data_IF_541088506711
#
_entry.id   IF_541088506711
#
_cell.length_a   1.000
_cell.length_b   1.000
_cell.length_c   1.000
_cell.angle_alpha   90.00
_cell.angle_beta   90.00
_cell.angle_gamma   90.00
#
_symmetry.space_group_name_H-M   'P 1'
#
loop_
_entity.id
_entity.type
_entity.pdbx_description
1 polymer ?
#
# COMPACT_ATOMS: atom_id res chain seq x y z
N UNK A 1 2.37 -5.09 -3.57
CA UNK A 1 2.15 -5.11 -1.84
C UNK A 1 2.69 -6.01 -1.32
N UNK A 2 1.90 -7.35 -1.52
CA UNK A 2 2.20 -8.46 -0.58
C UNK A 2 3.68 -9.26 -1.13
N UNK A 3 4.20 -9.34 -2.91
CA UNK A 3 5.37 -9.54 -2.85
C UNK A 3 6.28 -8.38 -2.36
N UNK A 4 6.26 -7.47 -1.73
CA UNK A 4 7.03 -6.12 -1.15
C UNK A 4 7.37 -6.37 0.24
N UNK A 5 6.65 -7.70 1.40
CA UNK A 5 6.53 -7.84 2.45
C UNK A 5 5.34 -6.85 3.15
N UNK A 6 4.72 -6.24 2.16
CA UNK A 6 3.25 -5.87 3.00
C UNK A 6 2.42 -6.65 3.92
N UNK A 7 1.89 -6.92 4.71
CA UNK A 7 1.24 -7.76 5.31
C UNK A 7 -0.03 -7.41 5.44
N UNK A 8 -1.50 -7.78 4.75
CA UNK A 8 -2.53 -7.44 5.42
C UNK A 8 -3.23 -7.23 6.75
N UNK A 9 -3.22 -6.08 7.58
CA UNK A 9 -3.99 -6.02 8.75
C UNK A 9 -5.35 -5.55 9.09
N UNK A 10 -5.92 -5.01 8.65
CA UNK A 10 -7.58 -4.32 8.39
C UNK A 10 -7.88 -4.25 7.48
N UNK A 11 -9.01 -4.32 6.89
CA UNK A 11 -9.66 -4.18 6.35
C UNK A 11 -11.53 -3.16 6.34
N UNK A 12 -11.85 -2.13 6.41
CA UNK A 12 -13.29 -1.77 6.04
C UNK A 12 -13.43 -1.31 4.94
N UNK A 13 -14.69 -2.24 4.32
CA UNK A 13 -15.18 -2.13 2.81
C UNK A 13 -14.18 -2.26 1.92
N UNK A 14 -13.95 -1.76 1.00
CA UNK A 14 -12.99 -1.58 -0.54
C UNK A 14 -12.03 -0.99 0.37
N UNK A 15 -11.77 -0.37 1.42
CA UNK A 15 -10.08 -0.04 1.68
C UNK A 15 -9.34 -1.25 2.97
N UNK A 16 -8.22 -1.63 2.17
CA UNK A 16 -7.27 -2.45 2.55
C UNK A 16 -6.39 -1.55 3.79
N UNK A 17 -5.85 -2.14 4.68
CA UNK A 17 -4.86 -1.68 5.39
C UNK A 17 -3.47 -1.86 5.45
N UNK A 18 -2.56 -1.96 4.76
CA UNK A 18 -0.99 -2.74 4.59
C UNK A 18 -0.09 -2.19 5.22
N UNK A 19 0.30 -3.13 5.81
CA UNK A 19 1.47 -2.74 6.67
C UNK A 19 2.72 -3.58 6.88
N UNK A 20 4.65 -2.85 6.54
CA UNK A 20 5.37 -3.55 6.41
C UNK A 20 6.37 -3.17 7.77
N UNK A 21 7.01 -4.10 8.51
CA UNK A 21 7.59 -3.68 9.60
C UNK A 21 9.42 -3.71 8.54
N UNK A 22 9.62 -2.51 8.52
CA UNK A 22 10.90 -1.93 8.56
C UNK A 22 11.91 -2.23 9.71
N UNK A 23 13.29 -1.84 9.78
CA UNK A 23 14.06 -2.18 10.64
C UNK A 23 14.22 -1.25 11.98
N UNK A 24 13.66 0.11 12.20
CA UNK A 24 13.35 1.06 12.87
C UNK A 24 11.34 1.33 13.25
N UNK A 25 10.61 0.98 11.66
CA UNK A 25 9.34 1.42 11.81
C UNK A 25 8.49 0.30 11.26
N UNK A 26 6.84 0.52 11.70
CA UNK A 26 6.02 0.29 10.87
C UNK A 26 5.33 1.04 9.61
N UNK A 27 5.50 0.65 8.37
CA UNK A 27 5.28 1.56 7.44
C UNK A 27 3.54 0.94 6.99
N UNK A 28 2.82 1.61 6.69
CA UNK A 28 1.10 2.05 7.28
C UNK A 28 0.62 2.46 5.71
N UNK A 29 0.04 1.22 5.14
CA UNK A 29 -0.45 2.21 3.74
C UNK A 29 -2.02 2.01 3.52
N UNK A 30 -2.56 2.71 3.34
CA UNK A 30 -4.38 2.30 3.12
C UNK A 30 -4.40 2.17 1.17
N UNK A 31 -4.79 1.11 0.81
CA UNK A 31 -4.66 0.47 -0.49
C UNK A 31 -6.25 0.48 -0.64
N UNK A 32 -6.99 0.91 -1.56
CA UNK A 32 -7.86 0.92 -2.24
C UNK A 32 -8.61 -0.55 -3.10
N UNK A 33 -9.00 -1.43 -2.50
CA UNK A 33 -9.36 -2.92 -3.45
C UNK A 33 -10.18 -2.24 -4.88
N UNK A 34 -9.66 -1.89 -5.74
CA UNK A 34 -10.35 -0.92 -6.95
C UNK A 34 -9.60 -1.46 -8.47
N UNK A 35 -10.14 -1.71 -9.19
CA UNK A 35 -9.51 -2.38 -10.50
C UNK A 35 -8.84 -0.96 -10.80
N UNK A 36 -9.04 0.01 -10.60
CA UNK A 36 -8.50 1.83 -11.15
C UNK A 36 -8.65 2.37 -10.16
N UNK A 37 -7.28 2.83 -9.81
CA UNK A 37 -6.83 3.89 -8.80
C UNK A 37 -6.81 5.31 -9.41
N UNK A 38 -6.61 6.12 -8.87
CA UNK A 38 -6.88 7.31 -9.37
C UNK A 38 -5.30 7.96 -9.13
N UNK A 39 -4.88 8.32 -10.26
CA UNK A 39 -3.16 8.46 -10.52
C UNK A 39 -2.81 9.64 -9.13
N UNK A 40 -3.63 10.37 -8.30
CA UNK A 40 -3.38 10.73 -7.36
C UNK A 40 -2.95 10.04 -5.91
N UNK A 41 -4.52 8.88 -6.15
CA UNK A 41 -4.25 8.04 -4.78
C UNK A 41 -2.92 6.60 -5.25
N UNK A 42 -2.86 6.42 -6.35
CA UNK A 42 -1.19 5.60 -6.67
C UNK A 42 -0.09 6.59 -6.23
N UNK A 43 -0.24 7.61 -6.63
CA UNK A 43 1.19 8.63 -6.30
C UNK A 43 1.37 8.48 -4.70
N UNK A 44 0.11 8.62 -3.83
CA UNK A 44 -0.31 8.31 -2.49
C UNK A 44 0.43 7.22 -1.90
N UNK A 45 -0.15 5.92 -2.03
CA UNK A 45 0.33 4.61 -1.83
C UNK A 45 1.71 4.61 -1.76
N UNK A 46 2.37 5.22 -3.26
CA UNK A 46 3.77 4.82 -3.65
C UNK A 46 4.56 5.77 -2.83
N UNK A 47 4.27 7.12 -2.32
CA UNK A 47 5.07 7.72 -1.44
C UNK A 47 4.98 7.48 -0.15
N UNK A 48 4.18 6.54 0.21
CA UNK A 48 3.47 5.96 1.85
C UNK A 48 4.30 4.76 2.32
N UNK A 49 4.34 3.81 0.55
CA UNK A 49 4.94 2.70 1.01
C UNK A 49 6.64 2.56 0.64
N UNK A 50 7.12 3.49 0.49
CA UNK A 50 8.41 3.82 -0.24
C UNK A 50 8.67 2.86 -1.16
N UNK A 51 8.05 1.82 -2.45
CA UNK A 51 7.84 1.35 -3.63
C UNK A 51 7.89 2.37 -4.66
N UNK A 52 8.38 2.13 -5.52
CA UNK A 52 8.97 2.93 -6.88
C UNK A 52 7.38 2.29 -7.74
N UNK A 53 7.15 3.01 -8.66
CA UNK A 53 6.02 3.00 -9.57
C UNK A 53 6.13 1.18 -10.18
N UNK A 54 6.75 0.97 -10.73
CA UNK A 54 7.42 -0.58 -11.28
C UNK A 54 7.02 -1.44 -10.16
N UNK A 55 7.06 -1.15 -8.62
CA UNK A 55 6.86 -2.25 -8.00
C UNK A 55 5.17 -2.52 -8.14
N UNK A 56 4.49 -1.89 -8.17
CA UNK A 56 2.80 -1.50 -8.11
C UNK A 56 2.30 -2.04 -9.87
N UNK A 57 3.05 -2.31 -10.22
CA UNK A 57 2.79 -3.35 -11.97
C UNK A 57 2.30 -4.57 -11.14
#
# INVERSE_FOLDING_TARGET
>A
MSKHGFIKVRQKGIHVIMQKLAEDSTITVPVPMHKEIKIGTLHSIIKQSELTKWDLE
#
